data_IF_710902910745
#
_entry.id   IF_710902910745
#
_cell.length_a   1.000
_cell.length_b   1.000
_cell.length_c   1.000
_cell.angle_alpha   90.00
_cell.angle_beta   90.00
_cell.angle_gamma   90.00
#
_symmetry.space_group_name_H-M   'P 1'
#
loop_
_entity.id
_entity.type
_entity.pdbx_description
1 polymer ?
#
# COMPACT_ATOMS: atom_id res chain seq x y z
N UNK A 1 -44.48 -8.37 -41.59
CA UNK A 1 -44.85 -8.53 -40.30
C UNK A 1 -43.43 -8.68 -40.00
N UNK A 2 -43.27 -7.70 -39.09
CA UNK A 2 -41.60 -7.25 -38.63
C UNK A 2 -41.65 -7.62 -37.02
N UNK A 3 -41.05 -8.36 -36.39
CA UNK A 3 -40.70 -8.40 -35.32
C UNK A 3 -39.05 -8.41 -35.17
N UNK A 4 -38.32 -7.19 -34.50
CA UNK A 4 -36.97 -7.59 -34.32
C UNK A 4 -37.06 -7.33 -32.53
N UNK A 5 -36.47 -8.43 -32.21
CA UNK A 5 -35.76 -7.84 -30.29
C UNK A 5 -33.67 -7.84 -30.46
N UNK A 6 -34.19 -6.44 -30.68
CA UNK A 6 -33.04 -5.73 -29.84
C UNK A 6 -32.27 -6.37 -28.62
N UNK A 7 -31.90 -7.14 -27.88
CA UNK A 7 -31.62 -7.17 -27.00
C UNK A 7 -30.41 -5.98 -26.30
N UNK A 8 -30.78 -5.04 -25.75
CA UNK A 8 -30.10 -4.28 -24.65
C UNK A 8 -29.31 -4.50 -23.62
N UNK A 9 -28.04 -4.63 -23.65
CA UNK A 9 -26.85 -5.42 -22.94
C UNK A 9 -26.82 -3.99 -22.36
N UNK A 10 -27.19 -3.60 -20.92
CA UNK A 10 -27.07 -2.64 -19.59
C UNK A 10 -25.84 -3.19 -19.25
N UNK A 11 -24.38 -2.82 -20.42
CA UNK A 11 -23.18 -2.61 -19.93
C UNK A 11 -23.33 -1.55 -18.47
N UNK A 12 -23.47 -1.69 -17.36
CA UNK A 12 -22.78 -0.68 -16.46
C UNK A 12 -21.54 -0.25 -16.48
N UNK A 13 -21.49 0.73 -16.73
CA UNK A 13 -19.77 1.12 -16.88
C UNK A 13 -19.45 0.94 -15.26
N UNK A 14 -18.56 0.11 -14.93
CA UNK A 14 -17.74 0.07 -13.81
C UNK A 14 -16.83 1.28 -14.02
N UNK A 15 -17.46 2.10 -12.51
CA UNK A 15 -17.01 3.53 -12.38
C UNK A 15 -15.27 3.76 -11.80
N UNK A 16 -14.70 3.52 -12.92
CA UNK A 16 -13.12 3.64 -12.90
C UNK A 16 -13.23 4.88 -12.36
N UNK A 17 -12.69 4.72 -10.94
CA UNK A 17 -12.35 5.69 -10.15
C UNK A 17 -10.67 6.69 -10.49
N UNK A 18 -11.13 7.12 -12.01
CA UNK A 18 -9.70 8.13 -11.92
C UNK A 18 -9.92 9.16 -11.02
N UNK A 19 -9.75 9.70 -9.65
CA UNK A 19 -9.69 10.67 -9.05
C UNK A 19 -7.75 10.67 -9.71
N UNK A 20 -8.13 11.92 -10.50
CA UNK A 20 -6.43 12.71 -10.39
C UNK A 20 -5.36 11.60 -10.93
N UNK A 21 -4.47 12.12 -12.03
CA UNK A 21 -3.53 11.32 -13.16
C UNK A 21 -2.52 11.07 -12.14
N UNK A 22 -2.57 10.92 -10.86
CA UNK A 22 -1.41 10.55 -10.25
C UNK A 22 -1.82 8.76 -9.30
N UNK A 23 -1.13 8.13 -9.36
CA UNK A 23 -1.27 6.69 -8.62
C UNK A 23 -1.04 7.05 -7.42
N UNK A 24 -2.59 6.04 -6.96
CA UNK A 24 -2.49 5.79 -5.23
C UNK A 24 -1.63 4.94 -4.64
N UNK A 25 -1.15 5.19 -3.58
CA UNK A 25 -0.44 4.18 -3.37
C UNK A 25 -0.29 2.93 -2.71
N UNK A 26 -1.75 2.54 -3.22
CA UNK A 26 -1.57 0.94 -3.35
C UNK A 26 -1.07 0.29 -4.45
N UNK A 27 -1.21 1.19 -5.63
CA UNK A 27 -0.74 0.88 -7.22
C UNK A 27 0.49 1.06 -7.05
N UNK A 28 1.11 1.87 -6.88
CA UNK A 28 2.75 2.18 -6.25
C UNK A 28 3.19 1.09 -5.90
N UNK A 29 2.56 0.35 -4.57
CA UNK A 29 3.33 -0.84 -3.71
C UNK A 29 3.19 -2.05 -4.62
N UNK A 30 1.79 -2.06 -5.52
CA UNK A 30 2.22 -3.32 -6.42
C UNK A 30 2.59 -3.36 -7.46
N UNK A 31 3.17 -2.46 -8.31
CA UNK A 31 4.08 -2.62 -9.02
C UNK A 31 5.38 -2.84 -8.45
N UNK A 32 5.84 -2.31 -7.34
CA UNK A 32 7.12 -2.32 -6.60
C UNK A 32 7.24 -4.06 -6.22
N UNK A 33 5.90 -5.23 -5.59
CA UNK A 33 5.95 -5.93 -5.34
C UNK A 33 6.05 -7.12 -6.70
N UNK A 34 5.55 -6.53 -7.79
CA UNK A 34 5.57 -6.94 -9.11
C UNK A 34 7.06 -7.23 -9.60
N UNK A 35 7.74 -6.49 -9.24
CA UNK A 35 9.01 -6.19 -9.40
C UNK A 35 9.90 -6.90 -8.54
N UNK A 36 9.87 -7.02 -7.19
CA UNK A 36 10.38 -8.01 -6.09
C UNK A 36 10.14 -9.57 -6.85
N UNK A 37 8.75 -9.83 -7.21
CA UNK A 37 8.78 -11.10 -7.48
C UNK A 37 9.80 -11.53 -8.98
N UNK A 38 9.80 -10.62 -9.72
CA UNK A 38 10.71 -10.87 -10.88
C UNK A 38 11.98 -11.26 -10.06
N UNK A 39 12.58 -10.50 -9.37
CA UNK A 39 14.13 -10.43 -8.98
C UNK A 39 14.26 -11.76 -8.38
N UNK A 40 13.13 -12.01 -7.30
CA UNK A 40 12.93 -13.39 -6.98
C UNK A 40 13.09 -14.35 -7.25
N UNK A 41 12.32 -14.35 -8.79
CA UNK A 41 12.54 -15.06 -10.14
C UNK A 41 13.62 -15.17 -10.72
N UNK A 42 14.73 -14.69 -10.35
CA UNK A 42 16.26 -14.51 -10.74
C UNK A 42 16.21 -13.04 -12.31
N UNK A 43 15.28 -12.72 -12.40
CA UNK A 43 15.43 -11.26 -13.32
C UNK A 43 15.93 -9.92 -12.16
N UNK A 44 17.33 -10.55 -12.05
CA UNK A 44 18.47 -9.35 -11.43
C UNK A 44 18.46 -8.28 -12.32
N UNK A 45 17.88 -8.02 -14.16
CA UNK A 45 18.51 -6.87 -14.60
C UNK A 45 17.05 -6.26 -14.33
N UNK A 46 16.02 -6.83 -13.46
CA UNK A 46 15.01 -5.37 -12.88
C UNK A 46 15.46 -4.95 -11.16
N UNK A 47 16.86 -4.88 -11.22
CA UNK A 47 17.23 -4.02 -9.66
C UNK A 47 17.14 -2.89 -9.73
N UNK A 48 17.32 -1.86 -10.80
CA UNK A 48 17.34 -0.63 -11.04
C UNK A 48 15.63 0.03 -10.92
N UNK A 49 14.67 -1.14 -11.62
CA UNK A 49 13.43 -0.85 -11.82
C UNK A 49 12.71 -0.70 -10.41
N UNK A 50 13.23 -1.63 -9.32
CA UNK A 50 12.68 -1.53 -8.14
C UNK A 50 13.03 -0.36 -7.21
N UNK A 51 14.58 -0.22 -7.33
CA UNK A 51 14.73 1.00 -6.79
C UNK A 51 13.83 2.46 -7.26
N UNK A 52 14.03 2.58 -8.67
CA UNK A 52 12.97 3.78 -9.11
C UNK A 52 11.54 3.45 -8.70
N UNK A 53 10.86 2.32 -8.27
CA UNK A 53 9.59 2.16 -7.60
C UNK A 53 9.36 2.41 -6.44
N UNK A 54 10.92 2.65 -5.76
CA UNK A 54 11.03 2.79 -4.24
C UNK A 54 10.80 4.55 -4.12
N UNK A 55 11.80 4.71 -4.73
CA UNK A 55 11.65 6.21 -4.71
C UNK A 55 10.61 6.55 -4.85
N UNK A 56 9.38 6.59 -5.95
CA UNK A 56 8.01 7.01 -6.29
C UNK A 56 6.91 6.73 -5.28
N UNK A 57 7.33 5.18 -4.60
CA UNK A 57 6.11 5.02 -3.32
C UNK A 57 6.87 5.91 -2.55
N UNK A 58 7.81 6.09 -2.39
CA UNK A 58 8.17 7.19 -0.97
C UNK A 58 7.85 8.81 -1.00
N UNK A 59 7.39 8.95 -2.48
CA UNK A 59 7.06 10.29 -3.01
C UNK A 59 5.50 10.46 -2.64
N UNK A 60 4.43 9.50 -3.32
CA UNK A 60 3.23 8.66 -3.10
C UNK A 60 3.35 8.88 -1.75
N UNK A 61 3.48 8.27 -0.84
CA UNK A 61 3.28 7.81 0.75
C UNK A 61 3.09 9.56 1.24
N UNK A 62 4.63 9.94 0.86
CA UNK A 62 4.64 11.40 1.42
C UNK A 62 3.42 12.43 1.14
N UNK A 63 3.43 12.27 -0.35
CA UNK A 63 2.11 13.18 -0.86
C UNK A 63 0.14 13.16 0.11
N UNK A 64 0.50 11.63 0.09
CA UNK A 64 -0.87 11.23 0.86
C UNK A 64 -1.24 11.95 1.89
N UNK A 65 -2.74 12.49 1.47
CA UNK A 65 -2.83 12.55 3.00
C UNK A 65 -3.89 12.13 3.93
N UNK A 66 -4.49 12.42 4.67
CA UNK A 66 -5.60 11.89 5.73
C UNK A 66 -6.74 10.95 4.68
N UNK A 67 -7.18 12.02 3.89
CA UNK A 67 -8.20 11.69 3.19
C UNK A 67 -8.38 10.03 2.31
N UNK A 68 -6.86 10.21 1.90
CA UNK A 68 -6.03 8.97 1.03
C UNK A 68 -6.18 7.78 2.19
N UNK A 69 -5.87 7.68 3.08
CA UNK A 69 -5.66 6.60 4.03
C UNK A 69 -6.80 5.97 4.44
N UNK A 70 -7.94 6.90 4.54
CA UNK A 70 -9.49 6.56 4.66
C UNK A 70 -9.69 5.12 3.95
N UNK A 71 -9.17 5.15 2.40
CA UNK A 71 -9.24 3.56 1.51
C UNK A 71 -8.19 2.75 3.07
N UNK A 72 -8.38 1.47 3.23
CA UNK A 72 -7.81 0.53 4.01
C UNK A 72 -6.55 -0.26 2.96
N UNK A 73 -6.47 0.32 1.95
CA UNK A 73 -5.83 -0.74 0.75
C UNK A 73 -4.52 0.42 1.18
N UNK A 74 -5.00 1.82 1.16
CA UNK A 74 -3.13 2.51 1.12
C UNK A 74 -2.82 2.37 2.59
N UNK A 75 -3.64 2.40 3.53
CA UNK A 75 -3.23 1.93 4.98
C UNK A 75 -1.97 0.82 4.98
N UNK A 76 -3.05 -0.14 4.23
CA UNK A 76 -2.15 -1.70 3.96
C UNK A 76 -0.51 -1.10 3.37
N UNK A 77 -0.86 -0.64 2.56
CA UNK A 77 0.33 -0.38 1.28
C UNK A 77 1.30 0.39 2.00
N UNK A 78 1.30 1.53 2.90
CA UNK A 78 2.38 1.94 3.69
C UNK A 78 2.84 0.87 4.52
N UNK A 79 2.17 0.26 5.33
CA UNK A 79 2.35 -0.73 5.76
C UNK A 79 3.81 -2.14 5.67
N UNK A 80 3.06 -2.27 4.18
CA UNK A 80 3.70 -3.25 3.49
C UNK A 80 5.35 -2.41 2.63
N UNK A 81 5.08 -1.35 2.60
CA UNK A 81 6.03 -0.24 2.07
C UNK A 81 7.00 -0.50 3.21
N UNK A 82 6.86 -0.07 4.17
CA UNK A 82 8.23 0.04 5.46
C UNK A 82 8.32 -1.18 5.64
N UNK A 83 7.86 -2.54 5.24
CA UNK A 83 8.12 -3.71 5.25
C UNK A 83 9.26 -4.82 4.00
N UNK A 84 9.12 -3.55 3.16
CA UNK A 84 10.00 -3.99 2.10
C UNK A 84 11.19 -3.11 2.10
N UNK A 85 11.70 -2.43 3.20
CA UNK A 85 12.54 -1.72 2.74
C UNK A 85 12.55 -0.35 2.71
N UNK A 86 11.08 0.14 2.81
CA UNK A 86 10.89 1.72 2.89
C UNK A 86 11.58 2.28 3.85
N UNK A 87 11.33 4.05 3.65
CA UNK A 87 11.83 4.76 4.28
C UNK A 87 10.97 4.81 5.86
N UNK A 88 11.83 4.90 6.87
CA UNK A 88 11.16 4.79 8.24
C UNK A 88 10.52 6.44 8.64
N UNK A 89 11.11 6.99 8.37
CA UNK A 89 10.37 8.50 8.63
C UNK A 89 9.41 8.78 7.63
N UNK A 90 8.83 8.44 6.45
CA UNK A 90 8.36 8.22 5.53
C UNK A 90 6.71 7.01 6.24
N UNK A 91 7.14 6.26 6.68
CA UNK A 91 6.29 5.39 7.55
C UNK A 91 5.71 5.56 8.63
N UNK A 92 6.79 6.83 9.33
CA UNK A 92 5.98 7.57 10.42
C UNK A 92 5.64 8.71 10.16
N UNK A 93 5.76 9.64 9.19
CA UNK A 93 5.14 10.72 8.94
C UNK A 93 3.46 10.10 8.55
N UNK A 94 3.89 9.15 7.33
CA UNK A 94 2.04 8.85 6.69
C UNK A 94 1.75 8.37 7.72
N UNK A 95 1.96 7.72 8.87
CA UNK A 95 0.85 6.82 9.83
C UNK A 95 0.23 7.91 10.77
N UNK A 96 1.36 9.12 10.67
CA UNK A 96 0.74 9.52 11.76
C UNK A 96 -0.36 10.87 11.40
N UNK A 97 -0.72 10.82 9.89
CA UNK A 97 -1.71 11.60 9.31
C UNK A 97 -2.46 10.97 9.07
N UNK A 98 -2.75 9.17 9.38
CA UNK A 98 -3.75 8.30 8.88
C UNK A 98 -4.89 8.60 9.97
N UNK A 99 -5.99 8.42 9.24
CA UNK A 99 -7.06 8.22 10.25
C UNK A 99 -7.46 6.86 9.99
N UNK A 100 -7.43 5.89 10.74
CA UNK A 100 -7.34 4.62 10.77
C UNK A 100 -7.65 3.70 12.35
N UNK A 101 -7.96 2.81 12.41
CA UNK A 101 -8.31 2.15 13.64
C UNK A 101 -7.00 2.10 14.90
N UNK A 102 -7.23 1.95 15.93
CA UNK A 102 -6.42 1.45 16.75
C UNK A 102 -5.18 0.53 16.42
N UNK A 103 -5.47 -0.80 15.78
CA UNK A 103 -5.00 -1.77 15.45
C UNK A 103 -4.14 -1.77 14.90
N UNK A 104 -4.22 -0.75 13.11
CA UNK A 104 -3.97 -0.20 12.51
C UNK A 104 -2.49 0.36 12.90
N UNK A 105 -3.00 1.22 13.82
CA UNK A 105 -2.00 2.07 14.12
C UNK A 105 -0.76 1.66 15.20
N UNK A 106 -1.46 0.44 16.29
CA UNK A 106 -0.24 -0.21 16.84
C UNK A 106 1.19 -0.73 16.09
N UNK A 107 0.01 -1.17 14.84
CA UNK A 107 1.10 -2.47 14.01
C UNK A 107 2.17 -1.14 13.47
N UNK A 108 1.63 -0.28 12.98
CA UNK A 108 2.28 1.06 12.21
C UNK A 108 3.52 1.17 13.15
N UNK A 109 3.56 1.30 14.34
CA UNK A 109 4.24 1.58 15.34
C UNK A 109 5.38 0.75 15.76
N UNK A 110 5.00 -0.52 15.29
CA UNK A 110 5.25 -1.64 15.72
C UNK A 110 6.44 -1.96 14.52
N UNK A 111 5.94 -1.89 13.34
CA UNK A 111 6.65 -1.43 12.17
C UNK A 111 8.13 -0.67 12.50
N UNK A 112 7.52 0.81 12.49
CA UNK A 112 8.40 2.28 12.85
C UNK A 112 9.88 1.27 13.89
N UNK A 113 9.03 0.84 14.76
CA UNK A 113 9.95 0.28 16.07
C UNK A 113 11.16 -0.68 15.56
N UNK A 114 10.74 -1.07 14.37
CA UNK A 114 11.48 -2.17 14.06
C UNK A 114 12.66 -1.80 12.91
N UNK A 115 11.92 -0.92 11.92
CA UNK A 115 13.48 -0.20 10.91
C UNK A 115 13.82 0.69 11.44
N UNK A 116 13.50 1.09 12.70
CA UNK A 116 14.61 2.01 13.68
C UNK A 116 15.34 1.28 14.80
N UNK A 117 15.75 -0.04 14.39
CA UNK A 117 16.50 -1.02 14.99
C UNK A 117 16.38 -1.36 16.59
N UNK A 118 14.68 -1.47 17.04
CA UNK A 118 14.31 -1.39 17.99
C UNK A 118 13.46 -2.51 18.17
N UNK A 119 14.00 -3.83 18.25
CA UNK A 119 13.29 -4.65 17.73
C UNK A 119 12.54 -5.35 19.02
N UNK A 120 13.22 -5.66 20.26
CA UNK A 120 12.15 -5.49 21.52
C UNK A 120 11.63 -4.65 21.73
N UNK A 121 11.13 -3.42 21.16
CA UNK A 121 10.07 -2.88 21.30
C UNK A 121 9.22 -2.73 20.67
N UNK A 122 9.33 -3.34 18.92
CA UNK A 122 8.51 -3.51 17.84
C UNK A 122 7.60 -5.01 18.08
N UNK A 123 8.53 -5.95 19.23
CA UNK A 123 7.70 -7.10 19.95
C UNK A 123 6.84 -6.78 20.93
N UNK A 124 7.51 -6.50 21.91
CA UNK A 124 6.29 -5.80 22.91
C UNK A 124 4.95 -5.15 22.05
N UNK A 125 4.89 -4.08 21.28
CA UNK A 125 3.90 -3.29 20.44
C UNK A 125 3.39 -4.56 19.87
N UNK A 126 3.84 -5.50 19.32
CA UNK A 126 2.92 -6.38 18.11
C UNK A 126 2.78 -7.62 19.09
N UNK A 127 3.06 -7.62 20.16
CA UNK A 127 2.87 -8.64 21.01
C UNK A 127 1.10 -8.90 20.77
N UNK A 128 0.49 -8.11 21.23
CA UNK A 128 -1.24 -8.43 21.50
C UNK A 128 -2.09 -8.49 20.58
N UNK A 129 -1.41 -7.75 19.14
CA UNK A 129 -1.72 -8.58 17.96
C UNK A 129 -2.18 -9.67 17.88
N UNK A 130 -3.80 -10.51 16.76
CA UNK A 130 -3.89 -11.37 16.46
C UNK A 130 -3.51 -11.35 14.96
N UNK A 131 -2.24 -12.18 14.79
CA UNK A 131 -1.73 -12.07 13.53
C UNK A 131 -2.96 -12.89 12.34
N UNK A 132 -3.62 -12.92 12.72
CA UNK A 132 -5.30 -14.11 11.78
C UNK A 132 -6.28 -12.69 11.88
N UNK A 133 -5.89 -11.78 12.49
CA UNK A 133 -7.07 -10.33 12.62
C UNK A 133 -6.53 -9.14 11.95
N UNK A 134 -5.14 -9.49 11.42
CA UNK A 134 -4.50 -8.38 10.52
C UNK A 134 -5.24 -8.64 9.22
N UNK A 135 -5.53 -7.48 7.96
CA UNK A 135 -5.80 -7.52 7.05
C UNK A 135 -4.57 -7.78 5.65
#
# INVERSE_FOLDING_TARGET
RAVGLLLLAAASPAAAFAQDGSLQPYQLVRSLQLIQDRIAGGDHAALPMQAKLLEMTDAGLRAADAEDFKDPKNFRALLVYGMSGGNPVTVEAAASRATTDPQSLAIAKGIVAYLNGRPAAAIEILKPIDPMSVP
#
